data_IF_924540052630
#
_entry.id   IF_924540052630
#
_cell.length_a   1.000
_cell.length_b   1.000
_cell.length_c   1.000
_cell.angle_alpha   90.00
_cell.angle_beta   90.00
_cell.angle_gamma   90.00
#
_symmetry.space_group_name_H-M   'P 1'
#
loop_
_entity.id
_entity.type
_entity.pdbx_description
1 polymer ?
#
# COMPACT_ATOMS: atom_id res chain seq x y z
N UNK A 1 21.14 16.51 -19.73
CA UNK A 1 20.60 15.06 -19.81
C UNK A 1 20.91 14.59 -17.95
N UNK A 2 19.95 15.13 -17.23
CA UNK A 2 20.05 15.08 -16.17
C UNK A 2 19.84 13.36 -15.95
N UNK A 3 21.07 12.89 -15.36
CA UNK A 3 21.67 11.45 -14.85
C UNK A 3 20.75 11.26 -13.46
N UNK A 4 19.26 10.58 -13.94
CA UNK A 4 18.44 10.18 -13.20
C UNK A 4 18.73 9.29 -12.49
N UNK A 5 18.95 9.42 -10.70
CA UNK A 5 19.66 8.49 -9.88
C UNK A 5 18.32 6.81 -9.87
N UNK A 6 17.09 7.03 -10.37
CA UNK A 6 16.13 6.45 -10.07
C UNK A 6 16.39 5.62 -11.51
N UNK A 7 16.92 5.35 -12.49
CA UNK A 7 16.57 4.84 -13.85
C UNK A 7 15.45 4.73 -14.15
N UNK A 8 14.55 6.23 -14.54
CA UNK A 8 13.38 5.95 -14.99
C UNK A 8 12.85 5.68 -16.55
N UNK A 9 13.92 5.91 -17.14
CA UNK A 9 14.10 6.26 -18.55
C UNK A 9 14.80 4.90 -19.21
N UNK A 10 15.25 4.05 -18.65
CA UNK A 10 16.07 2.81 -18.60
C UNK A 10 16.13 1.53 -17.87
N UNK A 11 16.78 0.45 -18.59
CA UNK A 11 16.78 -0.82 -16.92
C UNK A 11 18.00 -0.25 -16.09
N UNK A 12 17.36 -0.84 -15.08
CA UNK A 12 18.42 -0.31 -13.68
C UNK A 12 19.50 -1.80 -14.09
N UNK A 13 20.71 -0.92 -14.03
CA UNK A 13 21.66 -1.62 -13.77
C UNK A 13 21.94 -3.09 -12.71
N UNK A 14 22.28 -3.90 -12.75
CA UNK A 14 22.44 -5.42 -11.61
C UNK A 14 22.99 -4.53 -10.70
N UNK A 15 24.22 -3.54 -10.27
CA UNK A 15 25.13 -3.60 -9.35
C UNK A 15 23.66 -2.08 -8.19
N UNK A 16 22.73 -1.79 -9.28
CA UNK A 16 22.01 -0.80 -8.67
C UNK A 16 20.57 -1.43 -7.77
N UNK A 17 20.28 -2.16 -8.27
CA UNK A 17 18.95 -3.33 -7.94
C UNK A 17 19.15 -3.95 -5.98
N UNK A 18 17.90 -3.65 -5.76
CA UNK A 18 17.97 -4.17 -4.57
C UNK A 18 17.81 -4.94 -4.10
N UNK A 19 18.01 -5.55 -2.80
CA UNK A 19 17.84 -6.68 -2.17
C UNK A 19 16.72 -7.22 -1.79
N UNK A 20 16.32 -8.54 -1.95
CA UNK A 20 14.53 -8.86 -1.69
C UNK A 20 13.89 -8.55 -0.36
N UNK A 21 14.98 -8.49 0.42
CA UNK A 21 14.24 -7.97 2.14
C UNK A 21 14.14 -6.19 2.03
N UNK A 22 14.84 -5.98 1.31
CA UNK A 22 14.17 -4.43 1.35
C UNK A 22 13.01 -4.88 0.98
N UNK A 23 13.15 -4.68 -0.46
CA UNK A 23 11.53 -4.95 -1.28
C UNK A 23 10.69 -5.33 -0.18
N UNK A 24 10.94 -6.72 -0.29
CA UNK A 24 9.92 -6.93 0.86
C UNK A 24 9.07 -6.09 2.29
N UNK A 25 9.87 -5.69 2.65
CA UNK A 25 9.40 -4.59 3.65
C UNK A 25 8.83 -3.34 3.18
N UNK A 26 9.12 -2.78 1.68
CA UNK A 26 8.35 -1.85 1.16
C UNK A 26 7.19 -2.39 0.55
N UNK A 27 6.93 -3.72 0.23
CA UNK A 27 5.63 -4.07 -0.27
C UNK A 27 4.90 -4.54 0.95
N UNK A 28 5.33 -4.67 2.26
CA UNK A 28 4.54 -4.62 3.09
C UNK A 28 3.96 -3.46 4.15
N UNK A 29 5.15 -2.69 3.63
CA UNK A 29 4.45 -1.15 4.22
C UNK A 29 3.52 -0.54 3.33
N UNK A 30 3.21 -1.02 1.89
CA UNK A 30 2.65 -0.36 0.98
C UNK A 30 1.25 -1.35 1.35
N UNK A 31 1.34 -2.61 1.92
CA UNK A 31 0.20 -3.20 2.42
C UNK A 31 -0.52 -3.21 3.64
N UNK A 32 0.56 -2.44 5.06
CA UNK A 32 -0.17 -1.64 5.70
C UNK A 32 -0.86 -0.61 5.81
N UNK A 33 -1.40 0.05 4.39
CA UNK A 33 -2.32 1.11 4.16
C UNK A 33 -3.12 1.38 4.38
N UNK A 34 -3.52 2.62 5.36
CA UNK A 34 -5.14 2.35 5.68
C UNK A 34 -5.94 2.30 4.84
N UNK A 35 -6.21 2.26 3.52
CA UNK A 35 -7.09 2.35 2.90
C UNK A 35 -7.41 1.06 2.95
N UNK A 36 -6.64 -0.08 2.72
CA UNK A 36 -6.69 -1.31 2.51
C UNK A 36 -7.10 -1.66 4.39
N UNK A 37 -6.25 -1.47 5.41
CA UNK A 37 -7.16 -1.65 6.83
C UNK A 37 -8.28 -1.34 6.83
N UNK A 38 -8.91 0.06 6.32
CA UNK A 38 -10.28 -0.17 6.04
C UNK A 38 -10.70 -1.09 5.72
N UNK A 39 -10.75 -0.89 4.26
CA UNK A 39 -11.48 -1.89 3.29
C UNK A 39 -11.66 -3.37 4.43
N UNK A 40 -10.47 -3.78 5.15
CA UNK A 40 -10.72 -4.93 5.88
C UNK A 40 -11.50 -4.87 7.10
N UNK A 41 -11.51 -4.01 7.75
CA UNK A 41 -12.68 -3.62 8.42
C UNK A 41 -13.92 -3.56 8.38
N UNK A 42 -14.15 -2.97 7.26
CA UNK A 42 -16.00 -2.61 6.21
C UNK A 42 -16.04 -4.21 5.90
N UNK A 43 -15.31 -5.00 5.28
CA UNK A 43 -15.55 -6.05 5.23
C UNK A 43 -15.59 -7.41 6.02
N UNK A 44 -15.05 -7.38 7.28
CA UNK A 44 -15.16 -7.42 8.85
C UNK A 44 -16.18 -7.42 9.21
N UNK A 45 -17.16 -6.23 9.04
CA UNK A 45 -18.48 -5.95 9.65
C UNK A 45 -19.18 -6.33 8.40
N UNK A 46 -19.05 -6.50 7.27
CA UNK A 46 -20.52 -6.45 6.44
C UNK A 46 -20.16 -8.41 5.98
N UNK A 47 -19.23 -9.19 6.61
CA UNK A 47 -19.57 -10.63 6.26
C UNK A 47 -19.28 -11.48 7.30
N UNK A 48 -19.89 -12.76 7.28
CA UNK A 48 -19.51 -13.75 8.40
C UNK A 48 -18.35 -14.28 8.61
N UNK A 49 -17.62 -14.41 9.82
CA UNK A 49 -16.66 -14.60 9.98
C UNK A 49 -15.78 -15.62 9.10
N UNK A 50 -16.48 -17.00 8.60
CA UNK A 50 -15.83 -17.74 7.64
C UNK A 50 -16.04 -16.89 6.56
N UNK A 51 -16.89 -16.53 5.78
CA UNK A 51 -17.26 -15.89 4.52
C UNK A 51 -15.78 -14.86 4.27
N UNK A 52 -15.84 -13.80 5.54
CA UNK A 52 -14.48 -13.01 5.55
C UNK A 52 -13.26 -13.48 5.32
N UNK A 53 -13.07 -14.87 6.18
CA UNK A 53 -11.65 -15.00 6.40
C UNK A 53 -11.08 -15.86 4.78
N UNK A 54 -12.46 -16.68 4.06
CA UNK A 54 -12.43 -16.67 2.45
C UNK A 54 -11.95 -15.85 2.25
N UNK A 55 -12.65 -14.57 1.41
CA UNK A 55 -12.36 -13.45 1.10
C UNK A 55 -11.05 -12.63 1.15
N UNK A 56 -10.82 -12.85 2.23
CA UNK A 56 -9.27 -12.03 2.43
C UNK A 56 -8.30 -13.46 2.10
N UNK A 57 -8.35 -14.37 2.21
CA UNK A 57 -7.93 -15.98 1.79
C UNK A 57 -7.09 -15.80 0.38
N UNK A 58 -8.90 -16.12 -0.22
CA UNK A 58 -9.06 -16.15 -1.73
C UNK A 58 -8.49 -14.53 -2.57
N UNK A 59 -9.04 -13.97 -2.04
CA UNK A 59 -8.47 -12.27 -2.91
C UNK A 59 -6.44 -12.06 -3.00
N UNK A 60 -6.58 -12.25 -1.22
CA UNK A 60 -4.85 -12.26 -1.39
C UNK A 60 -3.89 -13.30 -2.12
N UNK A 61 -4.98 -14.01 -2.36
CA UNK A 61 -4.12 -15.54 -2.86
C UNK A 61 -3.93 -15.04 -4.30
N UNK A 62 -5.54 -14.85 -5.07
CA UNK A 62 -5.11 -14.14 -6.35
C UNK A 62 -5.10 -13.02 -7.10
N UNK A 63 -4.47 -11.95 -5.70
CA UNK A 63 -3.22 -10.66 -5.82
C UNK A 63 -2.26 -11.01 -6.10
N UNK A 64 -1.89 -11.99 -4.96
CA UNK A 64 -0.60 -12.54 -4.85
C UNK A 64 0.13 -13.32 -6.28
N UNK A 65 -0.71 -14.01 -6.69
CA UNK A 65 -0.37 -14.58 -8.09
C UNK A 65 -0.57 -14.08 -9.18
N UNK A 66 -0.93 -12.84 -9.14
CA UNK A 66 -0.87 -11.63 -10.50
C UNK A 66 0.31 -10.83 -10.17
N UNK A 67 0.34 -10.12 -8.96
CA UNK A 67 1.58 -9.63 -8.40
C UNK A 67 3.04 -9.94 -8.98
N UNK A 68 3.03 -11.50 -8.30
CA UNK A 68 4.50 -12.46 -8.40
C UNK A 68 4.67 -12.25 -9.48
N UNK A 69 3.73 -12.46 -11.22
CA UNK A 69 4.11 -12.35 -12.46
C UNK A 69 4.34 -11.28 -12.66
N UNK A 70 4.02 -10.34 -12.12
CA UNK A 70 4.57 -8.58 -12.51
C UNK A 70 5.86 -8.39 -12.10
N UNK A 71 6.11 -8.78 -11.02
CA UNK A 71 6.82 -8.64 -9.80
C UNK A 71 8.35 -9.44 -10.72
N UNK A 72 8.32 -10.85 -11.16
CA UNK A 72 9.37 -11.28 -12.27
C UNK A 72 9.56 -10.57 -13.24
N UNK A 73 8.69 -10.81 -13.97
CA UNK A 73 8.87 -9.49 -15.57
C UNK A 73 9.73 -8.37 -14.86
N UNK A 74 9.46 -7.59 -14.12
CA UNK A 74 9.73 -6.33 -13.62
C UNK A 74 11.41 -6.71 -12.90
N UNK A 75 11.76 -7.93 -11.99
CA UNK A 75 13.01 -8.07 -12.07
C UNK A 75 13.81 -8.68 -13.43
N UNK A 76 13.47 -9.22 -13.91
CA UNK A 76 14.23 -10.10 -15.22
C UNK A 76 14.86 -8.72 -15.96
N UNK A 77 13.29 -8.23 -16.22
CA UNK A 77 13.66 -6.91 -16.98
C UNK A 77 14.54 -5.54 -16.51
N UNK A 78 14.01 -5.26 -15.47
CA UNK A 78 14.98 -4.32 -15.29
C UNK A 78 14.56 -2.81 -15.67
N UNK A 79 13.06 -2.95 -16.20
CA UNK A 79 12.33 -1.90 -16.76
C UNK A 79 11.38 -1.69 -16.27
N UNK A 80 10.41 0.00 -16.58
CA UNK A 80 9.35 0.21 -15.77
C UNK A 80 8.38 -0.55 -16.44
N UNK A 81 7.03 -0.29 -15.62
CA UNK A 81 5.67 -0.78 -16.31
C UNK A 81 5.39 -0.18 -17.03
N UNK A 82 5.84 1.78 -17.61
CA UNK A 82 5.73 2.48 -18.61
C UNK A 82 6.39 2.37 -19.82
N UNK A 83 7.61 1.84 -19.65
CA UNK A 83 8.74 1.50 -20.65
C UNK A 83 8.57 -0.32 -20.91
N UNK A 84 7.40 -1.01 -19.98
CA UNK A 84 7.13 -2.57 -20.86
C UNK A 84 6.10 -2.16 -21.82
N UNK A 85 5.05 -1.12 -21.41
CA UNK A 85 3.70 -0.68 -21.63
C UNK A 85 4.26 -0.20 -23.29
N UNK A 86 5.31 0.45 -23.70
CA UNK A 86 5.78 0.81 -24.91
C UNK A 86 6.21 -0.32 -25.59
N UNK A 87 6.87 -1.62 -25.43
CA UNK A 87 7.13 -2.75 -25.86
C UNK A 87 6.04 -3.50 -26.27
N UNK A 88 4.46 -3.48 -25.97
CA UNK A 88 3.36 -3.93 -26.32
C UNK A 88 2.35 -2.70 -26.78
N UNK A 89 2.60 -1.66 -26.69
CA UNK A 89 1.66 -1.12 -27.17
C UNK A 89 1.97 0.30 -28.12
N UNK A 90 3.48 0.37 -28.32
CA UNK A 90 4.05 1.31 -29.09
C UNK A 90 4.08 2.65 -28.21
N UNK A 91 5.01 3.68 -28.60
CA UNK A 91 5.17 4.99 -28.02
C UNK A 91 4.16 5.85 -27.71
N UNK A 92 2.78 5.86 -29.28
CA UNK A 92 1.81 6.57 -28.67
C UNK A 92 0.45 5.95 -27.93
N UNK A 93 0.52 4.36 -28.00
CA UNK A 93 -0.52 3.74 -27.16
C UNK A 93 -0.25 3.57 -25.96
N UNK A 94 1.24 3.06 -25.81
CA UNK A 94 1.53 3.37 -23.88
C UNK A 94 0.99 4.65 -23.08
N UNK A 95 0.54 5.72 -24.09
CA UNK A 95 0.47 6.81 -22.86
C UNK A 95 -1.36 6.13 -22.24
N UNK A 96 -2.04 5.75 -22.73
CA UNK A 96 -3.31 5.07 -22.34
C UNK A 96 -3.19 4.57 -20.91
N UNK A 97 -2.09 3.65 -20.97
CA UNK A 97 -2.29 2.84 -20.05
C UNK A 97 -1.05 3.35 -18.65
N UNK A 98 -0.38 4.24 -19.09
CA UNK A 98 0.73 4.99 -18.36
C UNK A 98 -0.30 5.86 -17.68
N UNK A 99 -1.29 7.06 -18.46
CA UNK A 99 -1.74 8.13 -17.52
C UNK A 99 -2.92 6.71 -16.73
N UNK A 100 -3.26 6.35 -16.60
CA UNK A 100 -4.21 5.53 -16.02
C UNK A 100 -3.23 4.91 -14.66
N UNK A 101 -2.47 4.67 -15.03
CA UNK A 101 -1.16 4.16 -13.83
C UNK A 101 -0.71 5.21 -12.65
N UNK A 102 -0.45 6.36 -13.68
CA UNK A 102 -0.03 7.58 -12.71
C UNK A 102 -1.25 8.31 -12.08
N UNK A 103 -2.11 8.54 -12.98
CA UNK A 103 -3.47 9.43 -12.38
C UNK A 103 -4.26 8.15 -11.17
N UNK A 104 -4.16 6.94 -11.30
CA UNK A 104 -4.55 6.00 -9.52
C UNK A 104 -3.65 6.28 -8.83
N UNK A 105 -2.23 6.54 -8.77
CA UNK A 105 -1.45 7.14 -8.15
C UNK A 105 -1.89 8.12 -7.28
N UNK A 106 -1.96 9.21 -8.15
CA UNK A 106 -2.39 10.79 -7.52
C UNK A 106 -3.68 10.45 -6.79
N UNK A 107 -5.01 9.59 -7.47
CA UNK A 107 -6.09 9.06 -6.24
C UNK A 107 -5.48 9.02 -5.39
N UNK A 108 -4.96 7.56 -5.42
CA UNK A 108 -4.17 7.23 -4.11
C UNK A 108 -3.65 8.11 -3.09
N UNK A 109 -2.42 9.05 -3.38
CA UNK A 109 -2.17 10.14 -2.78
C UNK A 109 -2.90 10.56 -1.88
N UNK A 110 -4.10 11.35 -2.54
CA UNK A 110 -4.84 12.15 -2.00
C UNK A 110 -5.84 11.19 -0.82
N UNK A 111 -6.08 10.06 -1.20
CA UNK A 111 -6.86 9.08 0.15
C UNK A 111 -6.08 8.79 0.80
N UNK A 112 -4.68 8.59 0.88
CA UNK A 112 -3.59 8.43 1.72
C UNK A 112 -3.02 9.55 2.65
N UNK A 113 -3.62 10.86 1.90
CA UNK A 113 -3.47 11.87 2.88
C UNK A 113 -4.57 12.14 3.76
N UNK A 114 -6.13 11.55 3.30
CA UNK A 114 -6.61 12.04 4.19
C UNK A 114 -7.39 11.24 4.93
N UNK A 115 -6.49 9.93 4.68
CA UNK A 115 -6.86 8.62 5.87
C UNK A 115 -5.48 9.00 7.25
N UNK A 116 -4.90 9.86 7.03
CA UNK A 116 -4.28 10.11 7.73
C UNK A 116 -4.67 11.85 8.67
N UNK A 117 -5.31 12.28 7.90
CA UNK A 117 -5.29 13.96 8.12
C UNK A 117 -6.20 13.73 9.47
N UNK A 118 -7.71 12.98 8.91
CA UNK A 118 -8.74 13.15 9.20
C UNK A 118 -8.93 12.62 10.39
N UNK A 119 -7.96 10.79 11.20
CA UNK A 119 -8.10 10.28 12.38
C UNK A 119 -7.15 11.31 13.32
N UNK A 120 -6.31 11.81 12.62
CA UNK A 120 -5.48 12.95 13.49
C UNK A 120 -5.85 13.78 14.04
N UNK A 121 -6.60 14.86 12.95
CA UNK A 121 -7.75 15.92 13.73
C UNK A 121 -8.07 15.56 14.66
N UNK A 122 -9.18 14.37 14.50
CA UNK A 122 -9.94 14.22 15.55
C UNK A 122 -9.52 13.83 16.44
N UNK A 123 -8.44 13.45 16.92
CA UNK A 123 -7.53 12.68 18.10
C UNK A 123 -6.80 13.91 18.58
N UNK A 124 -6.21 14.76 17.66
CA UNK A 124 -5.58 16.17 18.58
C UNK A 124 -6.55 17.67 18.12
N UNK A 125 -7.88 17.45 17.87
CA UNK A 125 -8.06 19.13 17.37
C UNK A 125 -7.73 19.35 16.12
N UNK A 126 -6.67 19.25 15.72
CA UNK A 126 -5.97 19.98 15.05
C UNK A 126 -7.00 20.25 13.60
N UNK A 127 -6.61 21.17 13.20
CA UNK A 127 -7.41 21.70 11.67
C UNK A 127 -6.76 20.91 10.77
N UNK A 128 -8.24 20.35 9.91
CA UNK A 128 -7.73 18.90 8.66
C UNK A 128 -7.21 19.22 7.51
N UNK A 129 -7.64 20.61 7.22
CA UNK A 129 -7.03 20.96 5.92
C UNK A 129 -5.73 21.93 6.53
N UNK A 130 -5.31 22.03 7.11
CA UNK A 130 -3.32 22.00 7.69
C UNK A 130 -3.17 20.83 7.84
N UNK A 131 -3.42 19.84 8.18
CA UNK A 131 -2.61 18.44 8.66
C UNK A 131 -2.67 17.79 7.09
N UNK A 132 -4.16 17.76 5.91
CA UNK A 132 -3.43 17.53 4.51
C UNK A 132 -2.04 18.28 3.82
N UNK A 133 -2.53 19.58 4.01
CA UNK A 133 -1.63 20.14 3.38
C UNK A 133 -0.03 20.12 3.82
N UNK A 134 -0.30 20.10 5.39
CA UNK A 134 1.76 19.59 5.81
C UNK A 134 2.07 18.43 5.50
N UNK A 135 1.33 17.44 5.86
CA UNK A 135 1.53 15.94 4.88
C UNK A 135 1.32 15.47 4.02
N UNK A 136 0.82 16.23 3.13
CA UNK A 136 0.70 15.97 1.62
C UNK A 136 2.53 16.68 1.29
N UNK A 137 2.37 17.52 1.54
CA UNK A 137 4.03 18.27 1.43
C UNK A 137 5.07 17.47 1.96
N UNK A 138 5.09 16.98 3.26
CA UNK A 138 5.96 16.12 4.04
C UNK A 138 6.23 14.97 2.84
N UNK A 139 5.29 14.12 2.20
CA UNK A 139 4.93 12.89 1.59
C UNK A 139 5.59 12.91 0.19
N UNK A 140 5.08 14.46 -0.49
CA UNK A 140 6.19 14.85 -1.65
C UNK A 140 7.55 14.71 -1.50
N UNK A 141 8.08 15.41 -0.59
CA UNK A 141 9.63 15.69 -0.23
C UNK A 141 10.22 14.22 -0.15
N UNK A 142 9.25 14.12 0.79
CA UNK A 142 10.17 12.35 1.13
C UNK A 142 10.33 11.59 0.22
N UNK A 143 9.65 11.47 -1.39
CA UNK A 143 9.89 10.77 -2.50
C UNK A 143 11.54 11.43 -3.52
N UNK A 144 11.78 12.78 -3.29
CA UNK A 144 12.97 13.09 -3.74
C UNK A 144 14.18 12.50 -3.26
N UNK A 145 14.25 11.96 -2.14
CA UNK A 145 14.87 11.07 -1.36
C UNK A 145 14.94 9.46 -1.78
N UNK A 146 14.21 8.91 -2.77
CA UNK A 146 14.08 7.90 -3.82
C UNK A 146 13.79 6.42 -2.70
N UNK A 147 14.22 5.86 -3.17
CA UNK A 147 13.77 4.26 -2.55
C UNK A 147 14.26 3.73 -1.15
N UNK A 148 15.56 4.22 -1.54
CA UNK A 148 16.47 4.41 0.07
C UNK A 148 15.68 4.90 1.02
N UNK A 149 15.01 6.13 1.28
CA UNK A 149 14.02 6.60 2.17
C UNK A 149 12.82 5.31 2.61
N UNK A 150 12.26 5.82 1.62
CA UNK A 150 11.33 4.47 1.41
C UNK A 150 11.43 3.11 2.59
N UNK A 151 12.54 1.94 2.00
CA UNK A 151 12.87 1.16 3.12
C UNK A 151 13.17 1.49 3.99
N UNK A 152 13.72 2.76 4.84
CA UNK A 152 14.27 3.29 5.80
C UNK A 152 13.01 3.06 6.72
N UNK A 153 11.98 4.09 6.25
CA UNK A 153 10.42 4.13 6.97
C UNK A 153 10.03 3.27 6.98
N UNK A 154 10.00 2.13 6.09
CA UNK A 154 9.30 0.79 5.88
C UNK A 154 9.38 -0.34 7.29
N UNK A 155 10.79 -0.26 7.48
CA UNK A 155 11.66 -1.07 8.18
C UNK A 155 10.98 -0.56 9.36
N UNK A 156 11.30 0.47 9.31
CA UNK A 156 10.44 1.07 11.04
C UNK A 156 9.05 1.20 11.03
N UNK A 157 8.36 1.08 10.05
CA UNK A 157 6.78 1.74 9.93
C UNK A 157 5.99 -0.17 10.60
N UNK A 158 6.73 -0.62 9.38
CA UNK A 158 5.85 -2.17 9.04
C UNK A 158 5.67 -2.87 10.57
N UNK A 159 7.06 -3.02 11.42
CA UNK A 159 7.03 -3.52 12.86
C UNK A 159 6.03 -2.73 13.66
N UNK A 160 6.55 -1.37 13.99
CA UNK A 160 4.95 -0.41 14.43
C UNK A 160 4.05 -0.81 14.00
N UNK A 161 3.40 -0.64 13.03
CA UNK A 161 1.88 -1.15 12.78
C UNK A 161 1.37 -2.53 13.15
N UNK A 162 2.14 -3.51 12.89
CA UNK A 162 2.04 -4.90 13.06
C UNK A 162 2.14 -5.01 15.13
N UNK A 163 2.62 -4.35 16.00
CA UNK A 163 2.73 -4.37 16.85
C UNK A 163 1.17 -3.62 17.85
N UNK A 164 1.65 -2.21 17.05
CA UNK A 164 0.16 -1.45 17.31
C UNK A 164 -1.32 -2.34 16.71
N UNK A 165 -1.23 -2.82 15.95
CA UNK A 165 -2.28 -3.22 15.11
C UNK A 165 -2.89 -4.23 15.52
N UNK A 166 -1.32 -5.68 15.75
CA UNK A 166 -1.75 -6.98 16.99
C UNK A 166 -2.06 -6.53 17.70
N UNK A 167 -1.31 -5.64 18.93
CA UNK A 167 -2.07 -4.96 19.94
C UNK A 167 -3.74 -4.87 20.29
N UNK A 168 -3.91 -3.84 19.11
CA UNK A 168 -5.72 -3.10 18.92
C UNK A 168 -6.35 -4.87 18.73
N UNK A 169 -5.80 -5.62 17.88
CA UNK A 169 -7.05 -6.79 17.68
C UNK A 169 -6.97 -7.41 18.88
N UNK A 170 -5.97 -7.51 19.77
CA UNK A 170 -6.35 -8.27 21.09
C UNK A 170 -6.92 -8.20 22.05
N UNK A 171 -6.48 -6.48 21.97
CA UNK A 171 -8.01 -5.80 22.63
C UNK A 171 -9.70 -6.35 22.20
N UNK A 172 -9.88 -5.89 21.22
CA UNK A 172 -10.80 -5.57 20.55
C UNK A 172 -11.48 -7.59 21.07
N UNK A 173 -10.69 -8.60 20.51
CA UNK A 173 -11.06 -9.85 20.67
C UNK A 173 -11.34 -10.23 22.08
N UNK A 174 -10.40 -9.88 23.09
CA UNK A 174 -10.76 -9.88 24.30
C UNK A 174 -12.34 -9.19 25.14
N UNK A 175 -12.60 -7.88 24.65
CA UNK A 175 -13.74 -7.25 25.25
C UNK A 175 -14.79 -7.80 24.40
N UNK A 176 -14.31 -8.90 23.68
CA UNK A 176 -16.01 -9.75 22.64
C UNK A 176 -16.17 -10.62 23.61
N UNK A 177 -15.26 -11.05 24.76
CA UNK A 177 -15.35 -12.40 25.05
C UNK A 177 -14.43 -13.76 24.74
N UNK A 178 -13.88 -13.01 23.58
CA UNK A 178 -12.82 -13.94 23.07
C UNK A 178 -13.12 -14.57 21.44
N UNK A 179 -11.87 -15.60 20.86
CA UNK A 179 -12.46 -15.72 19.36
C UNK A 179 -13.88 -16.50 19.07
N UNK A 180 -13.96 -17.36 20.06
CA UNK A 180 -15.50 -18.19 20.24
C UNK A 180 -16.84 -17.05 20.03
N UNK A 181 -16.33 -15.94 20.76
CA UNK A 181 -17.49 -15.06 20.12
C UNK A 181 -17.76 -14.23 19.38
N UNK A 182 -16.32 -14.11 18.73
CA UNK A 182 -16.08 -13.14 17.29
C UNK A 182 -17.12 -14.51 15.81
N UNK A 183 -16.18 -15.77 16.60
CA UNK A 183 -16.95 -16.85 15.44
C UNK A 183 -18.78 -16.70 15.30
N UNK A 184 -18.88 -16.49 16.31
CA UNK A 184 -20.52 -16.36 16.69
C UNK A 184 -21.38 -15.33 16.42
N UNK A 185 -20.33 -14.06 16.00
CA UNK A 185 -21.20 -12.88 15.49
C UNK A 185 -21.44 -12.66 14.31
N UNK A 186 -22.44 -12.40 13.99
CA UNK A 186 -23.54 -12.36 12.93
C UNK A 186 -23.30 -10.62 12.17
N UNK A 187 -23.24 -10.50 10.59
CA UNK A 187 -22.72 -9.48 10.63
C UNK A 187 -23.93 -8.49 10.79
N UNK A 188 -23.95 -7.32 11.34
CA UNK A 188 -24.98 -6.12 11.64
C UNK A 188 -25.53 -6.00 10.28
N UNK A 189 -26.90 -6.14 10.04
CA UNK A 189 -27.48 -6.03 8.57
C UNK A 189 -27.54 -4.50 9.19
N UNK A 190 -27.70 -3.07 8.30
CA UNK A 190 -28.05 -2.26 8.42
C UNK A 190 -28.55 -1.70 6.81
#
# INVERSE_FOLDING_TARGET
>A
MSQDNNFSQGPVPQSARKGVLALTFVMLGLTFFSASMWTGGTLGTGLSYHDFFLAVLIGNLLLGIYTSFLGYIGAKTGLTTHLLARFSFGVKGSWLPSLLLGGTQVGWFGVGVAMFAIPVGKATGLDINLLIAVSGLLMTVTVFFGISALTVLSVIAVPAIACLGGYSVWLAVNGMGGLDALKRSFPHNR
#
